data_IF_684802108764
#
_entry.id   IF_684802108764
#
_cell.length_a   1.000
_cell.length_b   1.000
_cell.length_c   1.000
_cell.angle_alpha   90.00
_cell.angle_beta   90.00
_cell.angle_gamma   90.00
#
_symmetry.space_group_name_H-M   'P 1'
#
loop_
_entity.id
_entity.type
_entity.pdbx_description
1 polymer ?
#
# COMPACT_ATOMS: atom_id res chain seq x y z
N UNK A 1 14.67 -4.73 20.56
CA UNK A 1 14.60 -4.39 19.23
C UNK A 1 15.97 -5.15 18.62
N UNK A 2 15.95 -5.61 17.18
CA UNK A 2 16.96 -6.89 16.74
C UNK A 2 17.73 -5.97 15.69
N UNK A 3 18.87 -6.23 15.50
CA UNK A 3 19.85 -5.94 14.27
C UNK A 3 19.81 -7.04 13.05
N UNK A 4 19.63 -6.49 11.93
CA UNK A 4 19.46 -7.61 10.38
C UNK A 4 20.59 -6.82 9.96
N UNK A 5 21.19 -7.58 8.73
CA UNK A 5 21.31 -6.65 7.03
C UNK A 5 20.89 -7.64 6.42
N UNK A 6 19.87 -6.67 5.73
CA UNK A 6 18.53 -7.47 5.18
C UNK A 6 18.17 -6.04 3.92
N UNK A 7 17.72 -6.79 3.09
CA UNK A 7 16.93 -6.00 1.56
C UNK A 7 15.53 -5.45 2.14
N UNK A 8 15.13 -4.72 1.35
CA UNK A 8 13.56 -4.11 1.73
C UNK A 8 12.63 -5.47 1.17
N UNK A 9 12.91 -5.78 0.01
CA UNK A 9 12.37 -7.34 -0.62
C UNK A 9 12.33 -8.27 0.62
N UNK A 10 13.87 -8.93 1.44
CA UNK A 10 13.63 -9.79 2.36
C UNK A 10 12.72 -9.57 3.06
N UNK A 11 12.73 -8.00 3.83
CA UNK A 11 12.08 -7.48 4.75
C UNK A 11 10.26 -7.66 5.20
N UNK A 12 10.43 -7.02 3.43
CA UNK A 12 8.98 -8.14 3.43
C UNK A 12 8.51 -9.16 3.80
N UNK A 13 9.08 -9.77 3.28
CA UNK A 13 9.18 -11.23 3.09
C UNK A 13 8.95 -11.78 4.72
N UNK A 14 9.71 -11.58 5.28
CA UNK A 14 9.98 -11.63 6.68
C UNK A 14 9.17 -11.49 7.72
N UNK A 15 8.52 -9.91 7.25
CA UNK A 15 7.30 -9.00 8.22
C UNK A 15 6.11 -10.01 8.03
N UNK A 16 5.73 -10.69 6.76
CA UNK A 16 4.90 -11.28 6.26
C UNK A 16 4.76 -12.65 6.87
N UNK A 17 5.86 -13.66 7.56
CA UNK A 17 5.93 -14.86 7.89
C UNK A 17 6.01 -14.53 9.63
N UNK A 18 6.08 -13.61 10.01
CA UNK A 18 6.44 -13.19 11.37
C UNK A 18 5.42 -12.44 11.89
N UNK A 19 4.09 -11.56 11.15
CA UNK A 19 3.00 -11.19 11.43
C UNK A 19 2.01 -12.26 11.35
N UNK A 20 2.51 -13.93 10.81
CA UNK A 20 1.69 -14.92 10.58
C UNK A 20 0.60 -15.02 9.02
N UNK A 21 1.43 -14.42 8.38
CA UNK A 21 1.36 -14.96 6.94
C UNK A 21 1.58 -16.18 6.27
N UNK A 22 0.55 -17.10 6.06
CA UNK A 22 0.56 -18.71 5.80
C UNK A 22 0.76 -18.97 4.52
N UNK A 23 0.24 -17.66 3.59
CA UNK A 23 -0.08 -18.35 2.51
C UNK A 23 0.50 -17.14 1.48
N UNK A 24 1.36 -17.69 0.50
CA UNK A 24 1.47 -16.88 -0.76
C UNK A 24 1.44 -17.31 -2.38
N UNK A 25 0.70 -16.64 -3.14
CA UNK A 25 0.61 -16.97 -4.39
C UNK A 25 0.93 -16.10 -5.30
N UNK A 26 1.66 -16.30 -6.33
CA UNK A 26 2.30 -15.40 -7.78
C UNK A 26 2.69 -16.08 -8.67
N UNK A 27 3.76 -14.94 -9.12
CA UNK A 27 4.50 -15.79 -10.62
C UNK A 27 5.83 -14.39 -10.52
N UNK A 28 6.70 -15.26 -10.30
CA UNK A 28 7.87 -14.26 -10.52
C UNK A 28 8.18 -12.98 -11.55
N UNK A 29 8.49 -11.95 -11.17
CA UNK A 29 8.64 -11.08 -12.37
C UNK A 29 9.89 -10.21 -11.64
N UNK A 30 10.51 -8.78 -11.84
CA UNK A 30 11.73 -8.20 -11.34
C UNK A 30 10.96 -6.64 -11.66
N UNK A 31 11.03 -6.05 -10.22
CA UNK A 31 12.14 -6.51 -8.77
C UNK A 31 11.30 -6.80 -7.73
N UNK A 32 10.30 -7.73 -7.78
CA UNK A 32 9.86 -8.28 -6.79
C UNK A 32 10.31 -9.75 -6.66
N UNK A 33 10.63 -10.41 -7.48
CA UNK A 33 10.96 -11.63 -7.64
C UNK A 33 12.01 -12.28 -5.93
N UNK A 34 12.49 -11.58 -5.46
CA UNK A 34 13.07 -12.12 -4.12
C UNK A 34 12.00 -11.96 -3.00
N UNK A 35 11.26 -11.34 -3.16
CA UNK A 35 10.22 -11.78 -1.79
C UNK A 35 9.10 -13.11 -1.82
N UNK A 36 9.41 -13.57 -3.84
CA UNK A 36 9.07 -14.70 -3.86
C UNK A 36 9.40 -16.12 -3.45
N UNK A 37 11.05 -15.64 -3.78
CA UNK A 37 11.96 -16.59 -3.52
C UNK A 37 12.15 -16.64 -1.88
N UNK A 38 12.56 -15.48 -1.26
CA UNK A 38 12.61 -15.75 0.23
C UNK A 38 11.38 -16.56 1.13
N UNK A 39 9.86 -16.21 0.66
CA UNK A 39 8.88 -16.55 1.02
C UNK A 39 9.02 -18.15 0.61
N UNK A 40 9.44 -18.74 -0.44
CA UNK A 40 9.15 -20.03 -0.78
C UNK A 40 10.17 -20.75 -0.01
N UNK A 41 11.20 -19.95 0.86
CA UNK A 41 11.99 -20.85 1.96
C UNK A 41 11.32 -20.99 3.17
N UNK A 42 10.93 -19.64 4.07
CA UNK A 42 10.50 -19.23 4.97
C UNK A 42 8.85 -19.33 5.20
N UNK A 43 7.86 -19.59 4.50
CA UNK A 43 6.63 -20.51 4.84
C UNK A 43 6.90 -21.75 4.88
N UNK A 44 7.21 -22.79 4.28
CA UNK A 44 7.27 -23.79 3.96
C UNK A 44 7.53 -24.47 6.00
N UNK A 45 8.87 -23.20 6.35
CA UNK A 45 9.62 -23.76 7.39
C UNK A 45 8.77 -23.25 8.90
N UNK A 46 7.97 -22.77 8.28
CA UNK A 46 6.70 -21.86 9.40
C UNK A 46 5.15 -22.70 9.33
N UNK A 47 5.02 -23.89 8.33
CA UNK A 47 3.89 -24.52 8.46
C UNK A 47 2.64 -23.72 6.86
N UNK A 48 3.46 -22.83 6.58
CA UNK A 48 2.63 -22.44 5.19
C UNK A 48 2.82 -22.58 4.08
N UNK A 49 1.85 -22.12 3.07
CA UNK A 49 2.19 -22.56 1.69
C UNK A 49 2.40 -21.79 0.69
N UNK A 50 3.65 -22.17 -0.32
CA UNK A 50 4.39 -21.40 -1.07
C UNK A 50 3.96 -22.04 -2.59
N UNK A 51 2.66 -20.87 -3.42
CA UNK A 51 2.33 -21.63 -4.68
C UNK A 51 3.19 -20.54 -5.67
N UNK A 52 4.05 -21.20 -6.78
CA UNK A 52 4.15 -20.41 -7.69
C UNK A 52 3.72 -20.90 -8.74
N UNK A 53 2.45 -20.06 -9.18
CA UNK A 53 1.46 -20.01 -10.70
C UNK A 53 2.62 -19.74 -11.88
N UNK A 54 1.48 -20.06 -13.00
CA UNK A 54 1.78 -20.08 -14.91
C UNK A 54 1.91 -18.68 -14.77
N UNK A 55 1.28 -17.30 -14.53
CA UNK A 55 1.32 -16.07 -14.69
C UNK A 55 0.36 -15.44 -13.54
N UNK A 56 0.18 -14.23 -13.21
CA UNK A 56 -0.08 -13.23 -12.32
C UNK A 56 -1.71 -13.51 -12.13
N UNK A 57 -2.50 -13.64 -12.99
CA UNK A 57 -3.90 -13.48 -12.88
C UNK A 57 -4.23 -15.02 -12.02
N UNK A 58 -3.39 -16.16 -12.28
CA UNK A 58 -3.62 -16.94 -11.36
C UNK A 58 -3.14 -17.51 -9.88
N UNK A 59 -1.61 -16.64 -10.26
CA UNK A 59 -1.24 -16.37 -8.58
C UNK A 59 -2.27 -15.14 -7.80
N UNK A 60 -2.77 -14.21 -8.42
CA UNK A 60 -4.02 -13.25 -6.91
C UNK A 60 -5.03 -14.44 -6.98
N UNK A 61 -5.34 -15.05 -8.36
CA UNK A 61 -6.45 -16.15 -7.58
C UNK A 61 -6.57 -17.07 -6.55
N UNK A 62 -5.20 -17.75 -6.59
CA UNK A 62 -5.42 -18.84 -5.27
C UNK A 62 -4.75 -17.87 -4.07
N UNK A 63 -4.22 -16.92 -4.37
CA UNK A 63 -4.59 -16.01 -2.82
C UNK A 63 -5.73 -16.11 -2.66
N UNK A 64 -6.31 -15.22 -3.06
CA UNK A 64 -7.95 -14.86 -2.85
C UNK A 64 -8.27 -16.02 -2.32
N UNK A 65 -8.66 -17.02 -2.59
CA UNK A 65 -8.68 -18.61 -2.68
C UNK A 65 -8.83 -18.63 -0.91
N UNK A 66 -7.45 -19.01 -1.27
CA UNK A 66 -6.58 -18.84 0.26
C UNK A 66 -6.98 -18.21 1.15
N UNK A 67 -7.10 -16.52 1.21
CA UNK A 67 -8.00 -15.89 1.88
C UNK A 67 -9.17 -15.91 2.38
N UNK A 68 -9.72 -16.50 1.55
CA UNK A 68 -11.20 -16.80 1.45
C UNK A 68 -11.44 -18.11 2.32
N UNK A 69 -10.64 -19.15 2.63
CA UNK A 69 -10.56 -20.51 3.56
C UNK A 69 -9.83 -19.81 4.34
N UNK A 70 -9.51 -19.03 4.62
CA UNK A 70 -8.99 -18.41 6.08
C UNK A 70 -7.73 -18.45 6.11
N UNK A 71 -6.88 -18.26 5.47
CA UNK A 71 -5.27 -17.98 5.09
C UNK A 71 -5.30 -16.79 5.78
N UNK A 72 -3.78 -16.66 6.14
CA UNK A 72 -3.50 -14.69 5.86
C UNK A 72 -2.31 -14.59 4.86
N UNK A 73 -3.31 -14.47 3.21
CA UNK A 73 -2.02 -14.71 2.20
C UNK A 73 -1.67 -13.13 1.90
N UNK A 74 -1.00 -13.16 1.10
CA UNK A 74 -0.69 -12.31 0.16
C UNK A 74 0.24 -12.78 -1.43
N UNK A 75 0.29 -11.75 -2.36
CA UNK A 75 1.29 -11.80 -3.57
C UNK A 75 1.49 -11.00 -3.67
N UNK A 76 2.89 -11.00 -4.73
CA UNK A 76 3.81 -10.31 -4.83
C UNK A 76 4.15 -9.66 -6.64
N UNK A 77 4.41 -8.75 -7.16
CA UNK A 77 4.17 -8.37 -8.53
C UNK A 77 4.93 -7.01 -8.63
N UNK A 78 5.26 -6.45 -10.04
CA UNK A 78 5.82 -5.42 -10.51
C UNK A 78 4.62 -4.56 -11.84
N UNK A 79 4.51 -3.41 -12.12
CA UNK A 79 3.84 -3.12 -12.92
C UNK A 79 2.94 -3.75 -13.63
N UNK A 80 3.08 -4.29 -14.76
CA UNK A 80 2.82 -5.21 -15.67
C UNK A 80 2.05 -5.96 -15.80
N UNK A 81 2.74 -7.03 -14.73
CA UNK A 81 1.66 -8.16 -13.26
C UNK A 81 0.89 -7.47 -12.46
N UNK A 82 0.53 -6.46 -12.00
CA UNK A 82 -0.30 -5.73 -11.22
C UNK A 82 -1.73 -5.53 -12.53
N UNK A 83 -1.51 -4.91 -13.19
CA UNK A 83 -2.08 -5.14 -14.65
C UNK A 83 -2.98 -5.80 -14.90
N UNK A 84 -2.15 -7.13 -14.75
CA UNK A 84 -2.39 -8.22 -14.82
C UNK A 84 -3.83 -8.93 -14.03
N UNK A 85 -3.69 -8.36 -12.99
CA UNK A 85 -4.43 -8.29 -11.11
C UNK A 85 -5.43 -7.79 -11.21
N UNK A 86 -5.51 -6.76 -12.34
CA UNK A 86 -6.71 -5.64 -11.98
C UNK A 86 -8.27 -6.50 -12.00
N UNK A 87 -8.69 -7.34 -12.45
CA UNK A 87 -10.16 -7.93 -12.36
C UNK A 87 -9.94 -8.69 -11.07
N UNK A 88 -8.46 -9.43 -10.68
CA UNK A 88 -9.27 -10.03 -9.37
C UNK A 88 -8.94 -9.07 -8.12
N UNK A 89 -8.32 -8.20 -8.13
CA UNK A 89 -8.40 -6.79 -7.43
C UNK A 89 -9.50 -6.21 -6.78
N UNK A 90 -10.33 -6.27 -8.39
CA UNK A 90 -12.11 -5.79 -8.26
C UNK A 90 -12.75 -6.74 -7.25
N UNK A 91 -12.38 -8.27 -7.83
CA UNK A 91 -13.11 -9.28 -6.96
C UNK A 91 -12.82 -9.36 -5.36
N UNK A 92 -11.80 -8.96 -5.54
CA UNK A 92 -11.35 -9.09 -3.57
C UNK A 92 -11.68 -7.72 -2.78
N UNK A 93 -12.15 -6.49 -3.88
CA UNK A 93 -12.42 -5.58 -3.23
C UNK A 93 -14.33 -5.62 -2.98
N UNK A 94 -14.95 -5.94 -3.76
CA UNK A 94 -16.04 -5.88 -3.74
C UNK A 94 -16.72 -7.06 -2.87
N UNK A 95 -16.21 -8.66 -2.92
CA UNK A 95 -16.29 -9.71 -2.21
C UNK A 95 -15.46 -9.59 -1.04
N UNK A 96 -14.94 -8.58 -0.30
CA UNK A 96 -14.87 -8.27 0.78
C UNK A 96 -13.69 -9.08 1.07
N UNK A 97 -12.70 -9.82 0.59
CA UNK A 97 -11.74 -10.83 0.80
C UNK A 97 -10.33 -10.04 0.89
N UNK A 98 -9.80 -10.26 2.30
CA UNK A 98 -8.38 -9.03 2.59
C UNK A 98 -7.24 -10.02 2.18
N UNK A 99 -6.32 -9.22 1.37
CA UNK A 99 -5.11 -9.84 0.93
C UNK A 99 -4.38 -8.60 0.99
N UNK A 100 -3.26 -9.02 1.09
CA UNK A 100 -1.81 -7.76 1.15
C UNK A 100 -1.22 -8.28 -0.52
N UNK A 101 -0.75 -7.12 -1.30
CA UNK A 101 -0.89 -7.27 -2.69
C UNK A 101 0.46 -6.23 -2.50
N UNK A 102 2.05 -6.71 -2.36
CA UNK A 102 3.17 -5.94 -2.72
C UNK A 102 3.65 -5.55 -4.29
N UNK A 103 3.45 -4.13 -4.98
CA UNK A 103 4.05 -4.02 -5.99
C UNK A 103 5.20 -3.44 -5.34
N UNK A 104 6.17 -3.79 -6.28
CA UNK A 104 7.27 -3.13 -6.53
C UNK A 104 7.98 -2.56 -7.78
N UNK A 105 7.55 -1.21 -7.74
CA UNK A 105 7.48 -0.72 -8.80
C UNK A 105 8.88 -0.13 -9.70
N UNK A 106 8.60 -0.10 -10.91
CA UNK A 106 9.92 0.19 -12.20
C UNK A 106 9.58 1.14 -12.79
N UNK A 107 10.11 1.08 -14.09
CA UNK A 107 10.54 1.89 -15.05
C UNK A 107 9.30 1.50 -15.77
N UNK A 108 8.01 2.36 -16.08
CA UNK A 108 7.03 1.79 -16.96
C UNK A 108 6.78 2.89 -18.09
N UNK A 109 6.26 3.24 -18.82
CA UNK A 109 4.94 1.81 -19.30
C UNK A 109 5.43 0.55 -19.78
N UNK A 110 4.00 -0.04 -19.71
CA UNK A 110 4.39 -1.93 -20.45
C UNK A 110 5.84 -2.39 -19.79
N UNK A 111 6.70 -3.49 -20.18
CA UNK A 111 8.01 -3.89 -20.07
C UNK A 111 8.97 -2.66 -19.73
N UNK A 112 8.97 -1.21 -19.84
CA UNK A 112 9.52 -0.38 -19.55
C UNK A 112 10.91 -0.93 -19.32
N UNK A 113 11.58 -0.11 -17.77
CA UNK A 113 12.89 -0.67 -17.23
C UNK A 113 12.64 -1.22 -16.53
N UNK A 114 13.26 -2.94 -15.86
CA UNK A 114 12.66 -3.92 -15.13
C UNK A 114 13.50 -3.43 -13.74
N UNK A 115 14.91 -3.34 -13.91
CA UNK A 115 15.67 -2.92 -13.18
C UNK A 115 15.91 -1.84 -12.70
N UNK A 116 14.57 -0.15 -13.29
CA UNK A 116 15.65 0.55 -12.76
C UNK A 116 14.06 1.76 -11.95
N UNK A 117 14.01 2.23 -11.09
CA UNK A 117 14.04 3.15 -10.09
C UNK A 117 12.46 4.10 -10.86
N UNK A 118 11.26 3.97 -10.52
CA UNK A 118 10.23 4.77 -11.09
C UNK A 118 9.47 4.43 -9.40
N UNK A 119 8.08 5.61 -9.63
CA UNK A 119 7.12 5.72 -9.10
C UNK A 119 5.58 6.19 -9.77
N UNK A 120 5.45 5.41 -10.70
CA UNK A 120 4.72 5.47 -12.00
C UNK A 120 3.10 4.71 -11.40
N UNK A 121 3.23 3.74 -10.48
CA UNK A 121 2.32 3.44 -10.16
C UNK A 121 0.99 3.58 -9.54
N UNK A 122 1.73 4.87 -9.02
CA UNK A 122 0.14 5.50 -8.00
C UNK A 122 -0.89 5.31 -8.33
N UNK A 123 -1.39 6.06 -9.58
CA UNK A 123 -2.79 6.40 -10.12
C UNK A 123 -3.29 4.78 -9.90
N UNK A 124 -2.43 4.23 -10.97
CA UNK A 124 -2.72 2.70 -11.22
C UNK A 124 -3.15 1.69 -9.39
N UNK A 125 -2.56 1.97 -8.60
CA UNK A 125 -2.69 1.49 -6.81
C UNK A 125 -3.94 2.27 -6.15
N UNK A 126 -4.47 3.30 -6.69
CA UNK A 126 -5.49 4.09 -6.59
C UNK A 126 -6.74 3.55 -6.59
N UNK A 127 -6.56 2.93 -8.40
CA UNK A 127 -7.96 2.70 -9.13
C UNK A 127 -7.17 1.11 -9.77
N UNK A 128 -6.96 0.14 -9.26
CA UNK A 128 -6.29 -0.57 -10.11
C UNK A 128 -7.31 -1.67 -11.02
N UNK A 129 -8.49 -1.37 -10.71
CA UNK A 129 -9.87 -2.03 -11.59
C UNK A 129 -10.55 -1.10 -12.29
N UNK A 130 -11.57 -1.33 -13.31
CA UNK A 130 -12.62 -0.69 -13.66
C UNK A 130 -13.83 -0.41 -12.53
N UNK A 131 -14.41 0.57 -12.46
CA UNK A 131 -15.76 0.80 -11.58
C UNK A 131 -14.57 1.27 -10.40
N UNK A 132 -16.28 1.61 -9.47
CA UNK A 132 -15.86 2.31 -8.50
C UNK A 132 -14.92 1.75 -7.13
N UNK A 133 -13.65 1.62 -6.80
CA UNK A 133 -13.04 1.16 -5.64
C UNK A 133 -12.53 1.98 -4.68
N UNK A 134 -11.97 1.89 -3.48
CA UNK A 134 -11.33 2.63 -2.74
C UNK A 134 -10.21 2.31 -1.87
N UNK A 135 -8.95 1.96 -2.57
CA UNK A 135 -8.17 1.01 -1.87
C UNK A 135 -7.22 1.99 -1.19
N UNK A 136 -6.33 0.70 -0.12
CA UNK A 136 -5.89 1.35 0.96
C UNK A 136 -4.53 1.13 -0.03
N UNK A 137 -3.39 1.77 0.35
CA UNK A 137 -2.01 1.87 -0.60
C UNK A 137 -1.09 2.45 0.48
N UNK A 138 0.02 1.81 0.77
CA UNK A 138 1.19 1.79 1.96
C UNK A 138 2.29 2.41 0.91
N UNK A 139 3.09 3.11 1.44
CA UNK A 139 4.71 3.37 0.60
C UNK A 139 5.22 3.28 2.10
N UNK A 140 5.96 2.63 1.81
CA UNK A 140 7.55 2.22 2.84
C UNK A 140 8.73 3.42 2.44
N UNK A 141 9.67 3.83 2.81
CA UNK A 141 10.48 5.29 2.63
C UNK A 141 11.39 4.27 2.87
N UNK A 142 11.61 3.47 3.79
CA UNK A 142 13.11 2.86 5.12
C UNK A 142 13.01 1.71 5.07
N UNK A 143 14.36 0.35 5.14
CA UNK A 143 14.07 -0.59 5.08
C UNK A 143 13.30 -1.15 6.42
N UNK A 144 13.45 -0.45 7.49
CA UNK A 144 12.55 -0.26 9.16
C UNK A 144 10.80 -0.49 8.74
N UNK A 145 10.50 0.83 7.63
CA UNK A 145 9.40 0.62 7.18
C UNK A 145 9.05 -0.23 6.08
N UNK A 146 9.76 -1.00 5.41
CA UNK A 146 9.22 -2.57 5.20
C UNK A 146 8.86 -3.51 5.52
N UNK A 147 9.21 -3.65 6.90
CA UNK A 147 9.05 -4.71 8.05
C UNK A 147 7.47 -4.42 8.20
N UNK A 148 7.31 -2.74 9.28
CA UNK A 148 6.25 -2.49 9.87
C UNK A 148 5.28 -2.39 9.22
N UNK A 149 5.20 -1.55 7.96
CA UNK A 149 3.97 -1.17 6.74
C UNK A 149 3.77 -2.46 6.56
N UNK A 150 4.45 -3.76 6.28
CA UNK A 150 4.33 -4.84 5.62
C UNK A 150 3.17 -5.44 7.04
N UNK A 151 3.76 -5.49 8.46
CA UNK A 151 2.58 -6.01 9.37
C UNK A 151 1.45 -5.06 9.27
N UNK A 152 1.16 -3.86 9.38
CA UNK A 152 0.54 -2.87 9.02
C UNK A 152 -0.41 -3.03 7.91
N UNK A 153 0.05 -3.47 6.83
CA UNK A 153 -0.75 -4.06 5.11
C UNK A 153 -1.89 -4.94 5.58
N UNK A 154 -1.14 -6.45 6.72
CA UNK A 154 -2.20 -7.41 7.08
C UNK A 154 -3.55 -6.70 7.42
N UNK A 155 -3.17 -6.14 8.78
CA UNK A 155 -3.59 -5.54 9.58
C UNK A 155 -4.92 -4.76 9.18
N UNK A 156 -4.77 -3.73 8.61
CA UNK A 156 -5.55 -3.12 7.61
C UNK A 156 -6.43 -3.92 6.49
N UNK A 157 -5.84 -4.74 5.81
CA UNK A 157 -6.40 -5.81 5.04
C UNK A 157 -7.60 -6.45 6.03
N UNK A 158 -6.99 -7.32 7.41
CA UNK A 158 -8.02 -8.11 7.93
C UNK A 158 -8.99 -7.05 8.76
N UNK A 159 -8.68 -5.71 9.02
CA UNK A 159 -9.86 -5.17 9.83
C UNK A 159 -10.86 -4.47 8.90
N UNK A 160 -10.30 -4.09 7.71
CA UNK A 160 -11.20 -3.57 6.65
C UNK A 160 -12.27 -4.91 5.82
N UNK A 161 -11.38 -5.81 5.73
CA UNK A 161 -11.97 -7.02 4.81
C UNK A 161 -11.52 -6.47 3.10
N UNK A 162 -10.33 -6.13 3.03
CA UNK A 162 -10.14 -5.38 1.39
C UNK A 162 -9.05 -5.99 1.10
N UNK A 163 -8.58 -5.96 -0.12
CA UNK A 163 -6.86 -6.01 -0.39
C UNK A 163 -6.29 -4.89 -0.16
N UNK A 164 -5.59 -4.31 0.50
CA UNK A 164 -4.27 -3.74 0.77
C UNK A 164 -3.03 -3.74 0.02
N UNK A 165 -2.56 -1.96 -0.80
CA UNK A 165 -1.42 -2.57 -1.55
C UNK A 165 -0.33 -1.81 -0.82
N UNK A 166 1.11 -2.62 -0.90
CA UNK A 166 2.17 -2.10 -0.53
C UNK A 166 2.76 -1.77 -1.90
N UNK A 167 3.30 -0.46 -1.76
CA UNK A 167 4.20 0.30 -2.63
C UNK A 167 5.37 0.23 -2.39
N UNK A 168 6.29 -0.59 -3.00
CA UNK A 168 8.19 0.13 -3.07
C UNK A 168 8.30 0.28 -4.21
N UNK A 169 9.24 1.25 -4.00
CA UNK A 169 10.55 1.62 -5.53
C UNK A 169 11.11 0.05 -5.26
N UNK A 170 11.93 -0.03 -6.53
CA UNK A 170 13.03 -0.49 -7.25
C UNK A 170 14.02 -0.55 -5.81
N UNK A 171 14.70 0.71 -5.78
CA UNK A 171 15.89 1.36 -5.01
C UNK A 171 14.92 0.95 -3.51
N UNK A 172 14.19 0.95 -2.95
CA UNK A 172 13.89 0.26 -1.47
C UNK A 172 13.83 -0.61 -1.53
N UNK A 173 13.46 -1.66 -2.67
CA UNK A 173 13.18 -3.01 -2.39
C UNK A 173 14.77 -4.33 -2.60
N UNK A 174 15.90 -3.40 -3.35
CA UNK A 174 16.96 -3.57 -3.07
C UNK A 174 18.02 -3.08 -2.46
N UNK A 175 17.69 -1.67 -1.98
CA UNK A 175 18.63 -1.19 -1.29
C UNK A 175 18.82 -2.30 0.39
N UNK A 176 20.44 -2.78 0.40
CA UNK A 176 20.75 -3.79 1.40
C UNK A 176 21.85 -2.82 2.42
N UNK A 177 21.21 -2.71 3.63
CA UNK A 177 21.88 -2.29 4.74
C UNK A 177 21.61 -3.07 6.39
N UNK A 178 22.55 -2.30 7.45
CA UNK A 178 21.92 -2.73 8.86
C UNK A 178 20.71 -2.20 8.95
N UNK A 179 19.52 -2.87 9.33
CA UNK A 179 18.44 -1.59 10.07
C UNK A 179 18.24 -3.19 11.34
N UNK A 180 17.79 -2.10 12.58
CA UNK A 180 17.08 -2.47 13.69
C UNK A 180 15.58 -2.43 13.53
N UNK A 181 15.04 -3.38 13.59
CA UNK A 181 13.96 -3.83 13.46
C UNK A 181 13.14 -4.10 15.07
N UNK A 182 11.54 -3.80 15.37
CA UNK A 182 10.91 -4.06 16.75
C UNK A 182 11.05 -5.67 16.54
N UNK A 183 10.79 -5.71 17.60
CA UNK A 183 10.26 -7.55 17.86
C UNK A 183 8.46 -7.51 17.88
N UNK A 184 8.89 -8.93 16.88
CA UNK A 184 7.18 -8.72 16.19
C UNK A 184 5.93 -8.62 17.74
N UNK A 185 6.49 -9.02 18.72
CA UNK A 185 5.48 -9.16 19.91
C UNK A 185 5.15 -7.40 20.58
N UNK A 186 5.89 -6.31 19.71
CA UNK A 186 6.12 -5.03 20.12
C UNK A 186 5.07 -4.21 19.12
N UNK A 187 4.79 -5.07 18.15
CA UNK A 187 3.59 -4.41 16.65
C UNK A 187 2.29 -5.59 17.15
N UNK A 188 0.84 -4.53 17.08
CA UNK A 188 -0.18 -4.78 16.79
C UNK A 188 -0.14 -6.13 15.32
N UNK A 189 -0.78 -7.30 16.51
CA UNK A 189 -1.53 -8.23 15.25
C UNK A 189 -3.18 -8.53 15.27
N UNK A 190 -3.56 -7.66 14.14
CA UNK A 190 -5.18 -7.94 14.27
C UNK A 190 -5.06 -8.82 13.02
N UNK A 191 -6.49 -9.54 13.91
CA UNK A 191 -7.24 -10.74 13.60
C UNK A 191 -8.47 -10.95 12.86
N UNK A 192 -8.93 -11.20 11.77
CA UNK A 192 -10.25 -10.82 10.80
C UNK A 192 -11.14 -11.32 12.02
N UNK A 193 -11.96 -10.46 12.09
CA UNK A 193 -13.57 -11.22 12.60
C UNK A 193 -14.17 -12.37 12.14
N UNK A 194 -14.58 -12.84 13.09
CA UNK A 194 -14.88 -14.27 12.64
C UNK A 194 -16.93 -14.03 12.68
N UNK A 195 -17.81 -14.62 13.03
CA UNK A 195 -19.18 -14.89 12.94
C UNK A 195 -19.35 -16.06 13.89
N UNK A 196 -19.94 -16.02 14.84
CA UNK A 196 -20.12 -17.18 16.76
C UNK A 196 -21.73 -16.99 16.48
N UNK A 197 -22.61 -16.63 15.14
CA UNK A 197 -23.77 -16.96 14.90
C UNK A 197 -24.37 -18.29 14.25
N UNK A 198 -25.67 -18.54 14.69
CA UNK A 198 -25.88 -20.36 14.20
C UNK A 198 -25.75 -19.70 12.78
N UNK A 199 -24.96 -21.15 12.36
CA UNK A 199 -25.01 -21.51 10.44
C UNK A 199 -26.38 -20.84 9.46
N UNK A 200 -27.06 -21.49 10.14
CA UNK A 200 -28.19 -21.12 9.48
C UNK A 200 -28.86 -19.66 8.89
N UNK A 201 -28.47 -18.76 10.07
CA UNK A 201 -28.94 -17.37 10.23
C UNK A 201 -27.43 -16.80 9.55
N UNK A 202 -26.43 -16.97 8.85
CA UNK A 202 -25.66 -16.43 8.73
C UNK A 202 -25.40 -15.95 7.55
N UNK A 203 -25.47 -14.40 7.51
CA UNK A 203 -25.60 -13.51 6.60
C UNK A 203 -24.25 -12.50 6.87
N UNK A 204 -23.34 -12.79 6.32
CA UNK A 204 -21.38 -12.15 6.27
C UNK A 204 -21.74 -10.79 5.43
N UNK A 205 -22.64 -10.65 5.07
CA UNK A 205 -22.88 -9.04 4.63
C UNK A 205 -23.76 -8.22 4.81
N UNK A 206 -24.27 -8.93 5.70
CA UNK A 206 -25.67 -7.88 6.79
C UNK A 206 -24.37 -7.12 7.86
N UNK A 207 -24.27 -6.34 6.78
CA UNK A 207 -22.93 -5.29 8.16
C UNK A 207 -23.92 -4.00 8.10
N UNK A 208 -23.38 -3.31 8.72
CA UNK A 208 -23.70 -1.74 9.54
C UNK A 208 -23.05 -0.73 8.43
N UNK A 209 -23.77 0.31 8.26
CA UNK A 209 -23.41 1.24 7.00
C UNK A 209 -21.81 1.52 6.61
N UNK A 210 -20.82 1.36 7.58
CA UNK A 210 -19.71 1.41 8.17
C UNK A 210 -18.58 0.55 8.64
N UNK A 211 -19.30 -0.42 8.28
CA UNK A 211 -18.24 -1.54 9.02
C UNK A 211 -18.22 -2.72 7.51
N UNK A 212 -17.21 -3.74 8.14
CA UNK A 212 -16.94 -4.54 7.06
C UNK A 212 -17.85 -5.84 7.09
N UNK A 213 -17.92 -6.54 6.04
CA UNK A 213 -18.30 -7.90 5.80
C UNK A 213 -17.47 -8.93 7.10
N UNK A 214 -18.66 -10.09 7.76
CA UNK A 214 -17.74 -10.91 8.62
C UNK A 214 -17.69 -11.98 8.19
N UNK A 215 -17.09 -12.08 6.78
CA UNK A 215 -16.53 -13.34 6.41
C UNK A 215 -15.89 -15.02 7.28
N UNK A 216 -16.80 -15.64 7.71
CA UNK A 216 -16.31 -17.27 8.31
C UNK A 216 -15.04 -17.81 7.08
N UNK A 217 -14.09 -18.46 7.41
CA UNK A 217 -13.23 -19.36 6.28
C UNK A 217 -14.46 -20.33 5.93
N UNK A 218 -14.24 -21.04 4.88
CA UNK A 218 -14.70 -22.05 4.34
C UNK A 218 -14.68 -23.04 5.28
N UNK A 219 -15.48 -23.77 4.48
CA UNK A 219 -15.62 -25.49 5.56
C UNK A 219 -15.47 -25.32 7.01
N UNK A 220 -15.59 -24.09 7.37
CA UNK A 220 -15.94 -23.93 9.07
C UNK A 220 -17.71 -24.30 9.64
N UNK A 221 -18.10 -24.75 8.33
CA UNK A 221 -19.57 -25.02 8.39
C UNK A 221 -20.81 -24.31 8.34
N UNK A 222 -19.97 -23.14 7.93
CA UNK A 222 -21.44 -21.68 7.26
C UNK A 222 -21.16 -21.95 5.79
N UNK A 223 -22.40 -21.38 5.36
CA UNK A 223 -22.96 -21.80 4.22
C UNK A 223 -23.12 -19.73 3.65
N UNK A 224 -22.37 -19.67 2.96
CA UNK A 224 -22.72 -18.40 2.18
C UNK A 224 -22.15 -18.37 0.26
N UNK A 225 -22.17 -18.02 -0.34
CA UNK A 225 -22.11 -17.29 -1.66
C UNK A 225 -20.92 -16.27 -1.68
N UNK A 226 -20.17 -16.48 -2.75
CA UNK A 226 -18.71 -15.51 -2.62
C UNK A 226 -18.93 -15.49 -4.50
N UNK A 227 -19.30 -13.93 -4.86
CA UNK A 227 -19.22 -13.67 -6.58
C UNK A 227 -18.60 -12.58 -6.03
N UNK A 228 -17.93 -11.94 -7.80
CA UNK A 228 -17.82 -10.95 -8.36
C UNK A 228 -18.69 -9.87 -9.22
N UNK A 229 -20.44 -10.59 -8.68
CA UNK A 229 -21.29 -10.23 -9.19
C UNK A 229 -21.91 -9.02 -7.91
N UNK A 230 -22.96 -8.12 -8.10
CA UNK A 230 -23.47 -7.42 -7.04
C UNK A 230 -24.19 -8.16 -5.92
N UNK A 231 -24.15 -8.52 -4.57
CA UNK A 231 -24.61 -9.62 -4.32
C UNK A 231 -25.81 -8.82 -2.87
N UNK A 232 -26.44 -9.74 -2.32
CA UNK A 232 -27.11 -9.37 -0.82
C UNK A 232 -26.70 -10.17 0.01
N UNK A 233 -26.89 -10.30 1.63
CA UNK A 233 -26.55 -10.28 2.74
C UNK A 233 -25.88 -11.55 2.81
N UNK A 234 -26.69 -12.45 1.83
CA UNK A 234 -26.00 -13.91 2.10
C UNK A 234 -24.68 -14.49 0.53
N UNK A 235 -24.25 -12.87 0.17
CA UNK A 235 -23.53 -13.25 -1.12
C UNK A 235 -24.35 -13.58 -2.26
N UNK A 236 -25.50 -13.34 -2.43
CA UNK A 236 -26.10 -14.02 -3.83
C UNK A 236 -26.23 -12.97 -4.57
N UNK A 237 -26.10 -13.22 -6.07
CA UNK A 237 -26.05 -12.30 -6.71
C UNK A 237 -27.40 -11.59 -6.69
N UNK A 238 -28.00 -9.64 -6.81
CA UNK A 238 -28.88 -9.30 -6.98
C UNK A 238 -28.68 -8.08 -8.07
N UNK A 239 -30.07 -8.03 -8.61
CA UNK A 239 -30.12 -6.65 -9.40
C UNK A 239 -31.06 -5.37 -8.71
N UNK A 240 -31.42 -6.12 -7.70
CA UNK A 240 -32.12 -4.51 -6.87
C UNK A 240 -31.26 -3.11 -6.54
N UNK A 241 -31.55 -2.32 -7.02
CA UNK A 241 -30.65 -0.86 -7.25
C UNK A 241 -30.85 -0.18 -5.82
N UNK A 242 -31.81 -0.38 -4.69
CA UNK A 242 -31.35 -0.19 -3.31
C UNK A 242 -30.49 -0.56 -2.69
N UNK A 243 -30.20 -2.86 -2.79
CA UNK A 243 -29.05 -3.19 -2.07
C UNK A 243 -27.92 -2.86 -2.68
N UNK A 244 -28.28 -2.61 -4.15
CA UNK A 244 -26.76 -2.74 -4.91
C UNK A 244 -26.07 -1.06 -4.37
N UNK A 245 -26.92 0.14 -4.27
CA UNK A 245 -26.33 0.98 -3.73
C UNK A 245 -25.71 1.44 -2.37
N UNK A 246 -26.41 0.30 -1.21
CA UNK A 246 -25.99 0.30 0.22
C UNK A 246 -24.98 -0.37 0.26
N UNK A 247 -24.81 -1.53 -0.14
CA UNK A 247 -23.12 -2.06 -0.82
C UNK A 247 -22.26 -1.33 -1.42
N UNK A 248 -22.24 -0.55 -2.18
CA UNK A 248 -21.25 0.16 -2.80
C UNK A 248 -21.06 1.25 -1.81
N UNK A 249 -21.97 2.37 -1.19
CA UNK A 249 -22.12 2.96 0.03
C UNK A 249 -20.84 2.75 1.15
N UNK A 250 -21.39 1.23 1.25
CA UNK A 250 -20.89 0.47 2.98
C UNK A 250 -19.36 0.14 2.48
N UNK A 251 -19.28 -0.28 1.41
CA UNK A 251 -17.86 -0.43 0.62
C UNK A 251 -16.84 0.78 0.98
N UNK A 252 -17.03 1.77 0.64
CA UNK A 252 -16.66 2.54 0.53
C UNK A 252 -16.59 3.58 2.51
N UNK A 253 -17.70 3.71 2.81
CA UNK A 253 -18.00 4.02 4.25
C UNK A 253 -16.78 3.56 5.28
N UNK A 254 -16.76 2.00 5.28
CA UNK A 254 -16.10 1.32 6.26
C UNK A 254 -14.50 1.79 6.21
N UNK A 255 -14.27 2.86 5.15
CA UNK A 255 -12.43 3.14 5.13
C UNK A 255 -12.84 5.10 5.32
N UNK A 256 -13.51 5.67 4.58
CA UNK A 256 -13.53 6.63 4.52
C UNK A 256 -14.60 7.45 5.62
N UNK A 257 -15.09 6.63 6.90
CA UNK A 257 -15.53 7.38 7.90
C UNK A 257 -14.35 6.58 9.11
N UNK A 258 -13.29 5.72 8.35
CA UNK A 258 -12.15 5.59 9.36
C UNK A 258 -10.99 5.35 9.20
N UNK A 259 -10.77 6.62 8.56
CA UNK A 259 -9.17 6.97 7.51
C UNK A 259 -8.47 7.45 8.51
N UNK A 260 -8.68 8.02 9.96
CA UNK A 260 -7.95 8.00 11.14
C UNK A 260 -7.02 6.52 11.31
N UNK A 261 -7.85 5.53 11.23
CA UNK A 261 -7.09 4.12 11.29
C UNK A 261 -6.47 3.95 10.08
N UNK A 262 -6.35 4.15 8.78
CA UNK A 262 -5.69 3.97 7.80
C UNK A 262 -4.48 5.23 7.87
N UNK A 263 -4.26 6.54 7.95
CA UNK A 263 -3.34 7.54 7.83
C UNK A 263 -2.39 7.13 8.80
N UNK A 264 -1.06 7.57 7.86
CA UNK A 264 0.46 7.11 8.46
C UNK A 264 0.96 8.53 7.99
N UNK A 265 1.79 9.16 8.51
CA UNK A 265 2.65 10.11 7.78
C UNK A 265 4.12 10.35 8.88
N UNK A 266 5.20 10.46 8.48
CA UNK A 266 6.32 11.12 9.26
C UNK A 266 6.51 12.90 8.93
N UNK A 267 6.56 13.42 10.25
CA UNK A 267 7.24 15.15 9.96
C UNK A 267 8.89 15.06 10.50
N UNK A 268 9.19 15.51 9.03
CA UNK A 268 11.16 15.57 9.88
C UNK A 268 11.54 16.99 10.11
N UNK A 269 11.53 17.36 10.57
CA UNK A 269 11.59 19.34 11.22
C UNK A 269 11.19 19.82 10.37
N UNK A 270 9.66 19.78 10.43
CA UNK A 270 8.43 20.77 10.01
C UNK A 270 8.42 21.37 10.72
N UNK A 271 8.79 21.73 12.00
CA UNK A 271 7.95 22.41 13.08
C UNK A 271 7.94 24.30 13.08
N UNK A 272 9.81 24.44 12.32
CA UNK A 272 10.40 25.67 12.26
C UNK A 272 10.35 25.69 11.06
N UNK A 273 10.21 25.14 10.08
CA UNK A 273 10.23 25.46 9.01
C UNK A 273 9.97 26.15 8.18
N UNK A 274 10.33 26.73 7.26
CA UNK A 274 9.69 27.70 5.73
C UNK A 274 9.36 27.19 4.62
N UNK A 275 9.94 26.27 4.27
CA UNK A 275 9.69 25.47 3.07
C UNK A 275 9.14 23.72 3.84
N UNK A 276 8.76 23.55 2.63
CA UNK A 276 7.99 22.18 3.05
C UNK A 276 8.27 21.00 1.64
N UNK A 277 8.81 20.07 2.37
CA UNK A 277 9.00 18.87 1.05
C UNK A 277 8.15 17.59 1.04
N UNK A 278 7.55 17.32 -0.24
CA UNK A 278 6.80 16.43 0.38
C UNK A 278 7.07 15.17 -0.83
N UNK A 279 7.70 14.15 0.09
CA UNK A 279 7.98 13.23 -0.92
C UNK A 279 8.14 11.80 -0.29
N UNK A 280 8.35 10.38 -0.60
CA UNK A 280 7.80 9.33 -0.59
C UNK A 280 8.98 8.26 -0.90
N UNK A 281 8.82 6.94 -0.40
CA UNK A 281 9.43 6.01 -0.96
C UNK A 281 11.08 6.24 -1.18
N UNK A 282 11.58 6.10 -1.71
CA UNK A 282 13.43 6.07 -1.78
C UNK A 282 13.67 8.06 -2.06
N UNK A 283 12.19 8.60 -2.58
CA UNK A 283 12.81 10.02 -2.89
C UNK A 283 13.04 10.88 -1.35
N UNK A 284 12.18 10.48 -0.28
CA UNK A 284 11.79 10.88 1.14
C UNK A 284 13.31 10.67 1.87
N UNK A 285 14.26 9.59 1.45
CA UNK A 285 15.44 9.07 1.96
C UNK A 285 16.43 10.70 1.31
N UNK A 286 16.60 10.78 0.30
CA UNK A 286 16.86 11.70 -0.66
C UNK A 286 16.95 13.62 -0.29
N UNK A 287 15.34 13.45 -0.28
CA UNK A 287 14.77 14.80 0.57
C UNK A 287 15.56 14.83 2.36
N UNK A 288 15.34 13.61 2.68
CA UNK A 288 15.85 13.82 4.80
C UNK A 288 17.63 14.90 4.29
N UNK A 289 18.45 13.95 3.25
CA UNK A 289 19.60 14.15 2.99
C UNK A 289 20.11 15.64 2.26
N UNK A 290 18.94 16.23 1.72
CA UNK A 290 18.90 17.26 1.11
C UNK A 290 18.39 18.42 2.32
N UNK A 291 17.51 17.98 3.30
CA UNK A 291 16.74 19.00 4.37
C UNK A 291 18.08 19.07 5.30
N UNK A 292 19.11 18.02 5.29
CA UNK A 292 20.07 18.52 6.25
C UNK A 292 21.62 19.29 6.12
N UNK A 293 21.46 18.88 4.32
CA UNK A 293 22.49 19.96 3.77
C UNK A 293 22.09 21.30 3.75
N UNK A 294 20.88 21.89 3.79
CA UNK A 294 20.08 23.16 3.28
C UNK A 294 20.30 23.50 4.96
N UNK A 295 19.88 23.03 5.77
CA UNK A 295 20.18 23.57 7.61
C UNK A 295 21.34 23.94 7.30
N UNK A 296 21.89 23.20 7.29
CA UNK A 296 23.90 23.88 7.52
C UNK A 296 24.01 24.79 6.62
N UNK A 297 23.44 24.86 5.82
CA UNK A 297 23.10 26.76 4.74
C UNK A 297 22.49 27.73 5.43
N UNK A 298 21.60 27.14 6.91
CA UNK A 298 21.11 28.45 7.71
C UNK A 298 19.36 28.44 6.82
N UNK A 299 19.32 27.37 5.71
CA UNK A 299 17.41 27.28 5.22
C UNK A 299 16.82 26.32 6.07
N UNK A 300 15.41 27.00 6.70
CA UNK A 300 14.87 26.45 7.28
C UNK A 300 13.87 25.25 6.17
N UNK A 301 14.21 23.97 6.21
CA UNK A 301 13.75 23.31 5.46
C UNK A 301 12.93 21.79 6.24
N UNK A 302 11.90 21.66 5.49
CA UNK A 302 11.35 20.14 6.19
C UNK A 302 10.51 19.25 5.20
N UNK A 303 10.54 17.92 5.64
CA UNK A 303 9.48 17.35 5.34
C UNK A 303 8.55 16.34 6.07
N UNK A 304 7.59 16.58 4.86
CA UNK A 304 6.10 15.86 5.08
C UNK A 304 6.22 14.46 4.49
N UNK A 305 5.95 13.74 4.87
CA UNK A 305 6.80 12.00 4.61
C UNK A 305 5.33 10.94 4.64
N UNK A 306 4.31 11.40 3.75
CA UNK A 306 3.30 10.64 3.93
C UNK A 306 3.65 8.81 3.41
N UNK A 307 3.08 7.80 4.66
CA UNK A 307 3.52 6.40 4.52
C UNK A 307 1.96 5.70 4.20
N UNK A 308 1.06 6.46 4.68
CA UNK A 308 -0.17 6.14 3.39
C UNK A 308 -0.61 7.33 2.58
N UNK A 309 -0.99 6.70 1.07
CA UNK A 309 -1.05 7.67 -0.08
C UNK A 309 -2.23 7.29 0.11
N UNK A 310 -2.92 6.23 0.20
CA UNK A 310 -4.79 6.16 -0.22
C UNK A 310 -5.35 5.69 1.14
N UNK A 311 -6.35 6.14 1.69
CA UNK A 311 -6.84 7.13 1.71
C UNK A 311 -5.73 8.81 2.32
N UNK A 312 -5.58 9.47 1.21
CA UNK A 312 -4.85 10.56 1.97
C UNK A 312 -4.59 11.33 2.87
N UNK A 313 -3.98 11.64 3.41
CA UNK A 313 -4.21 12.30 4.79
C UNK A 313 -4.67 13.80 4.44
N UNK A 314 -5.75 13.85 4.03
CA UNK A 314 -6.50 15.24 3.58
C UNK A 314 -6.37 16.24 4.20
N UNK A 315 -6.37 16.21 5.63
CA UNK A 315 -6.45 17.16 7.16
C UNK A 315 -4.95 17.88 7.16
N UNK A 316 -4.35 16.74 7.49
CA UNK A 316 -3.06 17.05 7.43
C UNK A 316 -2.42 17.63 6.03
N UNK A 317 -2.96 17.35 4.41
CA UNK A 317 -2.38 18.08 3.83
C UNK A 317 -2.75 19.28 3.81
N UNK A 318 -4.00 20.03 4.39
CA UNK A 318 -4.85 21.13 4.05
C UNK A 318 -3.85 21.77 5.09
N UNK A 319 -3.65 21.32 6.55
CA UNK A 319 -2.75 22.29 7.49
C UNK A 319 -1.47 22.65 7.20
N UNK A 320 -0.54 21.94 5.91
CA UNK A 320 0.74 22.15 5.71
C UNK A 320 0.24 23.22 4.49
N UNK A 321 -0.72 22.88 3.68
CA UNK A 321 -0.98 24.13 2.41
C UNK A 321 -1.36 25.62 3.33
N UNK A 322 -1.92 25.23 4.32
CA UNK A 322 -2.62 26.42 5.02
C UNK A 322 -0.76 27.33 5.77
N UNK A 323 0.25 26.32 6.26
CA UNK A 323 1.12 26.52 6.70
C UNK A 323 2.31 27.05 5.82
N UNK A 324 2.24 26.39 4.88
CA UNK A 324 3.33 26.89 3.93
C UNK A 324 3.45 27.05 2.65
N UNK A 325 3.48 28.79 2.40
CA UNK A 325 3.37 29.31 0.78
C UNK A 325 4.71 28.39 0.04
N UNK A 326 5.53 28.03 0.52
CA UNK A 326 6.67 27.16 -0.68
C UNK A 326 6.04 25.74 0.01
N UNK A 327 6.04 24.85 -0.97
CA UNK A 327 5.69 23.55 -0.49
C UNK A 327 6.77 23.14 -2.13
N UNK A 328 7.54 22.16 -1.81
CA UNK A 328 8.01 21.20 -2.96
C UNK A 328 7.50 20.26 -3.03
N UNK A 329 7.10 19.71 -3.91
CA UNK A 329 6.50 17.80 -4.53
C UNK A 329 7.71 17.16 -5.15
N UNK A 330 8.25 15.73 -4.38
CA UNK A 330 9.21 15.52 -5.32
C UNK A 330 9.03 13.94 -5.74
N UNK A 331 8.73 13.01 -6.81
CA UNK A 331 8.29 12.17 -7.40
C UNK A 331 9.15 11.55 -8.22
N UNK A 332 8.99 10.15 -8.63
CA UNK A 332 9.85 9.56 -9.56
C UNK A 332 8.49 9.17 -10.75
N UNK A 333 7.96 10.27 -11.21
CA UNK A 333 7.33 10.00 -12.22
C UNK A 333 6.81 11.47 -12.45
N UNK A 334 5.82 11.54 -13.60
CA UNK A 334 4.91 13.01 -14.08
C UNK A 334 4.23 13.79 -13.55
N UNK A 335 4.24 13.49 -12.13
CA UNK A 335 2.94 14.37 -10.97
C UNK A 335 1.69 13.61 -10.71
N UNK A 336 1.69 12.44 -10.61
CA UNK A 336 0.78 11.35 -10.21
C UNK A 336 0.15 11.51 -9.00
N UNK A 337 1.16 12.01 -7.71
CA UNK A 337 0.62 12.35 -6.17
C UNK A 337 0.69 13.54 -6.54
N UNK A 338 1.22 14.20 -7.04
CA UNK A 338 1.70 15.69 -6.82
C UNK A 338 0.09 16.27 -7.47
N UNK A 339 -0.47 15.82 -8.27
CA UNK A 339 -1.64 16.02 -9.16
C UNK A 339 -3.11 15.28 -8.32
N UNK A 340 -2.71 14.49 -7.13
CA UNK A 340 -3.82 13.98 -6.13
C UNK A 340 -3.76 15.07 -5.20
N UNK A 341 -2.69 16.01 -4.60
CA UNK A 341 -2.67 16.50 -3.19
C UNK A 341 -3.36 18.03 -3.88
N UNK A 342 -2.76 18.47 -5.15
CA UNK A 342 -3.79 19.33 -6.15
C UNK A 342 -4.89 19.26 -5.48
N UNK A 343 -5.45 17.98 -5.93
CA UNK A 343 -6.88 18.08 -5.74
C UNK A 343 -7.79 18.22 -4.23
N UNK A 344 -7.47 17.92 -3.28
CA UNK A 344 -6.94 17.59 -1.76
C UNK A 344 -6.85 19.17 -1.57
N UNK A 345 -5.72 19.71 -1.52
CA UNK A 345 -5.36 21.50 -0.90
C UNK A 345 -5.93 22.10 -1.81
N UNK A 346 -6.97 22.17 -3.01
CA UNK A 346 -7.26 22.94 -4.18
C UNK A 346 -6.22 24.16 -4.41
N UNK A 347 -5.13 23.89 -4.91
CA UNK A 347 -4.61 24.85 -5.32
C UNK A 347 -3.21 23.62 -6.23
N UNK A 348 -2.16 24.43 -7.20
CA UNK A 348 -1.53 24.04 -7.89
C UNK A 348 -0.46 25.34 -8.17
N UNK A 349 -0.16 25.62 -7.53
CA UNK A 349 1.07 26.78 -7.35
C UNK A 349 2.13 26.53 -6.66
N UNK A 350 2.65 24.93 -6.35
CA UNK A 350 3.82 24.52 -5.64
C UNK A 350 4.65 24.05 -6.55
N UNK A 351 5.68 24.00 -6.21
CA UNK A 351 6.96 23.27 -7.02
C UNK A 351 6.58 22.08 -6.96
N UNK A 352 7.30 20.99 -8.43
CA UNK A 352 7.18 20.18 -8.65
C UNK A 352 8.90 19.90 -9.01
N UNK A 353 9.66 18.77 -8.88
CA UNK A 353 10.48 17.93 -9.30
C UNK A 353 10.26 16.49 -9.69
N UNK A 354 9.86 16.56 -10.76
CA UNK A 354 9.15 15.16 -11.65
C UNK A 354 10.75 14.65 -12.02
N UNK A 355 10.40 13.11 -11.98
CA UNK A 355 11.23 12.75 -13.47
C UNK A 355 11.11 11.29 -12.99
N UNK A 356 11.51 11.26 -14.52
CA UNK A 356 10.55 9.83 -15.28
C UNK A 356 11.48 8.86 -16.22
N UNK A 357 12.88 8.98 -15.71
CA UNK A 357 13.86 8.50 -16.67
C UNK A 357 14.52 7.29 -15.42
N UNK A 358 13.98 6.68 -14.95
CA UNK A 358 14.69 5.60 -14.24
C UNK A 358 16.21 5.62 -13.68
N UNK A 359 16.20 6.89 -12.90
CA UNK A 359 17.09 7.32 -12.25
C UNK A 359 16.76 7.98 -11.00
N UNK A 360 17.57 7.72 -9.79
CA UNK A 360 16.94 8.33 -8.29
C UNK A 360 16.91 9.50 -8.58
N UNK A 361 16.40 10.68 -7.72
CA UNK A 361 16.39 12.30 -7.70
C UNK A 361 17.29 11.86 -6.57
N UNK A 362 18.29 12.80 -6.59
CA UNK A 362 19.28 13.09 -5.70
C UNK A 362 19.10 13.82 -4.85
N UNK A 363 19.63 14.14 -3.23
CA UNK A 363 19.82 15.39 -2.46
C UNK A 363 20.12 16.73 -3.09
N UNK A 364 21.21 16.76 -4.42
CA UNK A 364 21.53 17.86 -4.51
C UNK A 364 20.71 18.02 -5.87
N UNK A 365 20.16 17.51 -6.60
CA UNK A 365 18.91 17.66 -7.35
C UNK A 365 17.90 18.59 -6.82
N UNK A 366 17.46 18.06 -5.11
CA UNK A 366 16.48 18.68 -4.41
C UNK A 366 17.08 19.49 -4.12
N UNK A 367 18.29 20.12 -3.46
CA UNK A 367 18.78 21.40 -3.44
C UNK A 367 19.06 22.23 -4.51
N UNK A 368 19.32 21.87 -5.24
CA UNK A 368 19.13 22.80 -6.77
C UNK A 368 18.00 23.04 -6.86
N UNK A 369 16.75 22.66 -7.06
CA UNK A 369 15.17 22.86 -6.99
C UNK A 369 15.15 23.85 -6.27
N UNK A 370 15.66 23.61 -5.16
CA UNK A 370 14.84 24.47 -3.88
C UNK A 370 15.61 25.97 -4.25
N UNK A 371 17.18 26.11 -4.10
CA UNK A 371 17.49 27.06 -4.98
C UNK A 371 17.14 28.03 -6.31
N UNK A 372 16.64 27.03 -6.85
CA UNK A 372 16.04 27.57 -8.39
C UNK A 372 14.41 28.58 -8.11
N UNK A 373 13.63 27.97 -7.42
CA UNK A 373 12.67 28.46 -7.18
C UNK A 373 12.72 29.25 -6.02
N UNK A 374 13.60 29.51 -5.20
CA UNK A 374 12.79 30.17 -3.91
C UNK A 374 14.20 30.86 -3.90
N UNK A 375 15.17 30.74 -4.74
CA UNK A 375 16.14 31.68 -4.30
C UNK A 375 17.40 31.98 -3.33
N UNK A 376 18.22 31.58 -2.99
CA UNK A 376 19.17 30.65 -2.72
C UNK A 376 20.70 30.81 -3.45
#
# INVERSE_FOLDING_TARGET
>A
MREVVSTGNALVARAAVECGCNFFGGYPITPSSEIAHELSVLLPKHGGTFIQMEDEIAGISVALGASASGAKAMTASSGPGISLKAEQIGLGFIAEIPLVIVNVMRGGPSTGLPTRVAQGDILQAKNPTHGDVNMIVLAPSSLEECYTQTVRAFNLAARFMTPVMLLLDETIGHMQARVSLPEISELEIYKRRESNGEPKEYKPYDAAPDAPATLNPFFKGYHYHITGLHHGSTGFPTEDGKIVEYSMNRLFNKINLHTDECEKFEEFMLDDAEICIIAFGSVALSAKQAILNLREKGLKVGLFKPLTLFPAPAKKLKEISDKFNKILVCELNLGQYSGEISKIILRDDFAKLLKANGRPISPSEIEAKIGEVYGF
#
